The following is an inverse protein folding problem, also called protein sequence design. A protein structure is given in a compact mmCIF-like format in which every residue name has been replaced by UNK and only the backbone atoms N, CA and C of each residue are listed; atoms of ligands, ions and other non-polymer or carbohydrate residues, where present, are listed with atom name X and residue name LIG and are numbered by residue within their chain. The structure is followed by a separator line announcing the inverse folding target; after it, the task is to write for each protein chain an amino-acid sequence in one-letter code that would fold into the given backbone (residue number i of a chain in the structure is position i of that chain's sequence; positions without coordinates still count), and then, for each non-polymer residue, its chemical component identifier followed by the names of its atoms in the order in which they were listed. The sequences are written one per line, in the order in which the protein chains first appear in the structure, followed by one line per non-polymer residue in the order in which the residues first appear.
data_IF_117384329634
#
_entry.id   IF_117384329634
#
_cell.length_a   1.000
_cell.length_b   1.000
_cell.length_c   1.000
_cell.angle_alpha   90.00
_cell.angle_beta   90.00
_cell.angle_gamma   90.00
#
_symmetry.space_group_name_H-M   'P 1'
#
loop_
_entity.id
_entity.type
_entity.pdbx_description
1 polymer ?
#
# COMPACT_ATOMS: atom_id res chain seq x y z
N UNK A 1 -2.54 -1.32 -1.20
CA UNK A 1 -1.85 -1.39 -0.12
C UNK A 1 -1.76 -2.88 0.55
N UNK A 2 -2.29 -3.75 0.38
CA UNK A 2 -1.67 -5.15 0.78
C UNK A 2 -0.32 -5.51 0.22
N UNK A 3 0.17 -5.33 -1.44
CA UNK A 3 1.41 -5.70 -1.84
C UNK A 3 2.28 -4.80 -1.47
N UNK A 4 2.10 -3.48 -1.08
CA UNK A 4 3.41 -2.56 -0.78
C UNK A 4 3.90 -3.11 0.76
N UNK A 5 2.49 -3.57 1.78
CA UNK A 5 2.84 -4.28 2.91
C UNK A 5 4.00 -5.37 2.71
N UNK A 6 3.50 -5.89 1.63
CA UNK A 6 4.47 -7.43 1.32
C UNK A 6 6.04 -7.46 0.49
N UNK A 7 5.96 -6.12 -0.01
CA UNK A 7 7.19 -5.85 -1.24
C UNK A 7 7.39 -4.73 -0.61
N UNK A 8 8.03 -4.31 0.65
CA UNK A 8 8.61 -3.14 1.10
C UNK A 8 9.63 -2.28 0.04
N UNK A 9 10.09 -1.26 -0.45
CA UNK A 9 11.40 -0.61 -1.38
C UNK A 9 10.81 -1.38 -2.69
N UNK A 10 9.62 -1.76 -3.26
CA UNK A 10 9.67 -2.16 -4.51
C UNK A 10 8.87 -0.52 -5.66
N UNK A 11 9.18 -0.78 -6.62
CA UNK A 11 8.93 0.75 -7.37
C UNK A 11 7.74 0.47 -7.80
N UNK A 12 6.67 0.99 -8.02
CA UNK A 12 5.46 1.13 -8.60
C UNK A 12 5.37 0.96 -9.97
N UNK A 13 5.93 0.11 -10.42
CA UNK A 13 6.12 -0.23 -11.83
C UNK A 13 6.28 -1.70 -11.75
N UNK A 14 6.90 -2.20 -10.81
CA UNK A 14 7.39 -3.88 -10.27
C UNK A 14 6.14 -3.85 -9.82
N UNK A 15 5.61 -3.39 -8.38
CA UNK A 15 4.04 -3.26 -8.31
C UNK A 15 3.20 -3.32 -8.89
N UNK A 16 2.79 -2.63 -9.89
CA UNK A 16 1.36 -2.63 -10.89
C UNK A 16 1.85 -3.85 -12.17
N UNK A 17 3.23 -4.46 -12.46
CA UNK A 17 3.35 -5.35 -13.12
C UNK A 17 2.72 -6.79 -11.99
N UNK A 18 3.37 -7.13 -11.19
CA UNK A 18 2.98 -7.84 -10.25
C UNK A 18 1.76 -8.08 -9.97
N UNK A 19 1.06 -6.82 -9.96
CA UNK A 19 -0.68 -6.88 -9.76
C UNK A 19 -1.47 -6.95 -11.32
N UNK A 20 -0.25 -7.44 -12.32
CA UNK A 20 -1.18 -7.40 -13.98
C UNK A 20 -2.48 -6.20 -13.56
N UNK A 21 -1.95 -5.07 -13.54
CA UNK A 21 -2.59 -3.75 -13.50
C UNK A 21 -1.64 -2.41 -13.73
N UNK A 22 -2.61 -1.32 -14.61
CA UNK A 22 -1.72 -0.20 -14.75
C UNK A 22 -1.56 0.70 -13.91
N UNK A 23 0.10 1.08 -14.21
CA UNK A 23 0.81 1.81 -13.46
C UNK A 23 0.17 2.71 -12.82
N UNK A 24 -0.75 3.93 -13.79
CA UNK A 24 -1.49 4.69 -13.36
C UNK A 24 -2.39 5.10 -12.52
N UNK A 25 -3.52 3.76 -12.23
CA UNK A 25 -4.44 3.03 -11.62
C UNK A 25 -3.64 3.03 -9.99
N UNK A 26 -2.32 2.33 -10.15
CA UNK A 26 -1.92 2.29 -8.80
C UNK A 26 -1.61 4.01 -8.17
N UNK A 27 -0.52 4.34 -9.09
CA UNK A 27 -0.01 5.64 -8.58
C UNK A 27 -1.19 6.77 -7.65
N UNK A 28 -2.66 6.78 -8.64
CA UNK A 28 -3.83 7.45 -8.27
C UNK A 28 -4.05 6.82 -6.64
N UNK A 29 -4.08 5.34 -6.70
CA UNK A 29 -4.34 4.41 -4.95
C UNK A 29 -3.51 5.22 -4.20
N UNK A 30 -1.99 5.21 -4.42
CA UNK A 30 -0.77 5.69 -3.74
C UNK A 30 -1.00 7.06 -3.77
N UNK A 31 -1.83 7.76 -4.15
CA UNK A 31 -2.02 9.61 -3.83
C UNK A 31 -2.85 9.70 -2.68
N UNK A 32 -3.86 8.85 -2.92
CA UNK A 32 -4.77 8.75 -2.02
C UNK A 32 -4.45 8.17 -1.02
N UNK A 33 -3.89 7.15 -0.74
CA UNK A 33 -3.18 6.63 0.67
C UNK A 33 -2.19 7.69 1.11
N UNK A 34 -1.45 8.00 -0.18
CA UNK A 34 -0.40 9.15 0.80
C UNK A 34 -1.06 10.36 1.64
N UNK A 35 -2.82 10.77 0.89
CA UNK A 35 -3.03 12.22 1.36
C UNK A 35 -4.04 11.60 2.74
N UNK A 36 -4.24 9.88 3.03
CA UNK A 36 -4.73 9.61 4.19
C UNK A 36 -3.34 9.48 5.38
N UNK A 37 -1.98 9.65 5.24
CA UNK A 37 -1.68 9.43 5.85
C UNK A 37 -0.79 7.44 6.35
N UNK A 38 -1.18 6.97 5.07
CA UNK A 38 -1.11 5.44 5.27
C UNK A 38 0.26 4.75 4.50
N UNK A 39 0.58 5.93 3.34
CA UNK A 39 1.31 5.10 2.78
C UNK A 39 2.85 6.08 2.91
N UNK A 40 4.31 5.62 2.60
CA UNK A 40 4.90 6.71 2.85
C UNK A 40 6.04 6.11 1.35
N UNK A 41 6.25 7.83 1.03
CA UNK A 41 6.83 7.37 -0.29
C UNK A 41 8.71 7.52 0.74
N UNK A 42 9.37 6.56 -0.12
CA UNK A 42 10.90 6.44 0.20
C UNK A 42 11.50 6.60 -1.17
N UNK A 43 12.84 6.87 -0.86
CA UNK A 43 13.95 7.37 -2.10
C UNK A 43 13.83 6.24 -3.24
N UNK A 44 13.62 5.30 -2.76
CA UNK A 44 13.15 3.80 -3.45
C UNK A 44 12.39 3.01 -3.30
N UNK A 45 10.95 3.87 -4.05
CA UNK A 45 9.57 2.61 -4.16
C UNK A 45 8.73 2.97 -3.12
N UNK A 46 8.18 2.60 -2.16
CA UNK A 46 6.75 2.71 -1.59
C UNK A 46 6.69 1.74 -0.39
N UNK A 47 6.59 2.35 1.15
CA UNK A 47 6.48 1.42 2.17
C UNK A 47 4.99 1.65 2.78
N UNK A 48 4.30 0.99 3.32
CA UNK A 48 3.31 1.31 4.44
C UNK A 48 3.74 2.16 5.65
N UNK A 49 2.84 2.92 5.81
CA UNK A 49 3.06 4.03 7.00
C UNK A 49 2.31 3.20 8.31
N UNK A 50 3.40 3.34 9.66
CA UNK A 50 2.80 2.55 10.93
C UNK A 50 1.27 2.37 10.88
N UNK A 51 0.59 3.99 10.70
CA UNK A 51 -0.99 3.93 10.56
C UNK A 51 -1.43 2.89 9.48
N UNK A 52 -0.89 2.95 8.39
CA UNK A 52 -1.29 2.05 7.32
C UNK A 52 -1.43 0.37 7.64
N UNK A 53 -0.39 0.17 8.17
CA UNK A 53 -0.37 -1.34 8.85
C UNK A 53 -1.02 -1.38 10.40
N UNK A 54 -1.61 -0.94 10.77
CA UNK A 54 -2.48 -1.29 11.87
C UNK A 54 -3.70 -1.14 10.88
N UNK A 55 -4.12 0.08 9.82
CA UNK A 55 -5.05 -0.59 9.15
C UNK A 55 -5.82 -1.52 8.62
N UNK A 56 -4.57 -1.81 7.64
CA UNK A 56 -3.95 -3.50 7.33
C UNK A 56 -4.65 -4.40 8.59
N UNK A 57 -3.71 -4.52 9.82
CA UNK A 57 -4.32 -5.43 10.78
C UNK A 57 -5.94 -5.07 11.14
N UNK A 58 -6.38 -4.10 10.93
CA UNK A 58 -8.07 -4.23 11.51
C UNK A 58 -9.01 -4.55 10.15
N UNK A 59 -8.56 -4.20 8.96
CA UNK A 59 -9.48 -4.79 8.02
C UNK A 59 -8.57 -6.44 7.54
N UNK A 60 -7.74 -6.58 7.45
CA UNK A 60 -6.83 -8.29 7.49
C UNK A 60 -7.97 -9.15 8.92
N UNK A 61 -8.04 -8.99 9.63
CA UNK A 61 -8.38 -9.45 11.35
C UNK A 61 -10.08 -9.30 10.37
N UNK A 62 -10.96 -10.84 10.05
CA UNK A 62 -12.14 -11.04 10.47
C UNK A 62 -12.71 -11.06 11.78
N UNK A 63 -11.71 -11.28 12.37
CA UNK A 63 -12.36 -11.29 13.65
C UNK A 63 -12.80 -10.22 15.27
N UNK A 64 -13.31 -9.03 14.57
CA UNK A 64 -13.64 -8.50 15.17
C UNK A 64 -15.30 -7.88 14.88
N UNK A 65 -15.74 -9.35 15.15
CA UNK A 65 -17.40 -9.50 15.32
C UNK A 65 -17.47 -10.01 16.38
N UNK A 66 -17.58 -9.11 18.19
CA UNK A 66 -18.26 -9.30 18.77
C UNK A 66 -19.83 -9.14 18.94
#
# INVERSE_FOLDING_TARGET
MRIIAGNPGRRAQELADLLGREKESLKVDIRKLKGLGLTLSLEVGYRISPRGAAYLRLIGDPGRTC
#
